data_IF_216911232872
#
_entry.id   IF_216911232872
#
_cell.length_a   1.000
_cell.length_b   1.000
_cell.length_c   1.000
_cell.angle_alpha   90.00
_cell.angle_beta   90.00
_cell.angle_gamma   90.00
#
_symmetry.space_group_name_H-M   'P 1'
#
loop_
_entity.id
_entity.type
_entity.pdbx_description
1 polymer ?
#
# COMPACT_ATOMS: atom_id res chain seq x y z
N UNK A 1 -4.40 11.49 -11.08
CA UNK A 1 -4.69 11.28 -9.86
C UNK A 1 -5.15 10.46 -10.12
N UNK A 2 -5.00 8.75 -9.53
CA UNK A 2 -5.37 7.57 -8.83
C UNK A 2 -6.56 6.82 -9.89
N UNK A 3 -6.79 6.85 -10.66
CA UNK A 3 -7.72 6.27 -11.59
C UNK A 3 -8.35 4.73 -10.84
N UNK A 4 -7.97 4.32 -10.19
CA UNK A 4 -8.57 3.03 -9.13
C UNK A 4 -8.59 3.32 -7.68
N UNK A 5 -8.27 4.58 -7.08
CA UNK A 5 -9.24 4.56 -5.42
C UNK A 5 -10.22 4.83 -5.86
N UNK A 6 -11.47 4.04 -5.54
CA UNK A 6 -12.67 3.89 -5.63
C UNK A 6 -12.82 4.25 -3.79
N UNK A 7 -14.24 4.76 -3.80
CA UNK A 7 -15.24 4.66 -2.36
C UNK A 7 -14.70 3.18 -1.71
N UNK A 8 -14.68 2.41 -2.56
CA UNK A 8 -15.03 0.79 -1.82
C UNK A 8 -13.19 0.88 -1.28
N UNK A 9 -12.34 0.93 -1.76
CA UNK A 9 -10.82 1.11 -1.05
C UNK A 9 -11.24 2.34 -0.10
N UNK A 10 -11.33 3.29 0.01
CA UNK A 10 -11.82 4.22 1.14
C UNK A 10 -11.95 3.61 2.27
N UNK A 11 -13.22 2.44 1.73
CA UNK A 11 -13.97 1.88 3.06
C UNK A 11 -12.94 0.85 3.56
N UNK A 12 -12.18 0.07 2.98
CA UNK A 12 -11.36 -1.01 3.33
C UNK A 12 -9.93 -0.26 4.25
N UNK A 13 -9.69 0.89 3.57
CA UNK A 13 -8.27 1.60 4.66
C UNK A 13 -9.18 2.12 6.15
N UNK A 14 -10.43 2.13 5.83
CA UNK A 14 -11.00 2.80 6.97
C UNK A 14 -11.37 2.13 8.01
N UNK A 15 -11.68 0.45 7.53
CA UNK A 15 -12.13 -0.42 8.44
C UNK A 15 -10.82 -0.89 8.61
N UNK A 16 -9.58 -1.13 8.06
CA UNK A 16 -8.24 -1.86 8.71
C UNK A 16 -7.79 -0.44 9.48
N UNK A 17 -7.84 0.81 9.66
CA UNK A 17 -7.25 2.27 10.74
C UNK A 17 -8.20 1.74 11.77
N UNK A 18 -9.48 1.13 11.42
CA UNK A 18 -10.38 1.22 12.71
C UNK A 18 -10.18 0.21 13.79
N UNK A 19 -9.86 -1.00 13.18
CA UNK A 19 -9.19 -2.17 13.46
C UNK A 19 -8.13 -2.09 14.58
N UNK A 20 -7.38 -1.06 14.34
CA UNK A 20 -6.16 -0.59 14.87
C UNK A 20 -5.98 0.47 15.76
N UNK A 21 -6.90 1.01 15.64
CA UNK A 21 -6.86 1.96 16.58
C UNK A 21 -6.31 3.30 16.44
N UNK A 22 -6.06 3.34 14.56
CA UNK A 22 -5.49 4.31 14.51
C UNK A 22 -6.23 5.16 13.21
N UNK A 23 -5.60 6.45 12.87
CA UNK A 23 -6.28 7.31 11.87
C UNK A 23 -5.31 7.71 10.35
N UNK A 24 -5.34 6.89 9.62
CA UNK A 24 -4.98 7.42 8.10
C UNK A 24 -4.96 9.04 7.90
N UNK A 25 -4.15 9.72 7.22
CA UNK A 25 -4.70 10.79 6.37
C UNK A 25 -4.85 10.16 4.74
N UNK A 26 -5.76 10.78 3.98
CA UNK A 26 -6.28 10.09 2.44
C UNK A 26 -5.18 10.29 1.84
N UNK A 27 -3.76 10.94 2.20
CA UNK A 27 -2.59 11.05 1.09
C UNK A 27 -2.13 9.81 1.49
N UNK A 28 -2.52 9.31 2.49
CA UNK A 28 -1.32 8.12 3.02
C UNK A 28 -2.05 6.80 2.09
N UNK A 29 -3.26 6.70 2.70
CA UNK A 29 -3.59 5.28 2.13
C UNK A 29 -3.81 5.82 0.35
N UNK A 30 -3.91 6.74 0.00
CA UNK A 30 -3.71 6.90 -1.72
C UNK A 30 -2.45 6.06 -2.06
N UNK A 31 -0.99 7.01 -1.14
CA UNK A 31 -0.06 6.11 -1.81
C UNK A 31 0.11 4.95 -1.16
N UNK A 32 0.08 4.38 -0.34
CA UNK A 32 0.04 3.04 0.21
C UNK A 32 -1.14 1.82 -1.37
N UNK A 33 -2.00 2.33 -1.71
CA UNK A 33 -2.70 2.11 -2.56
C UNK A 33 -2.02 1.77 -3.80
N UNK A 34 -1.64 3.17 -4.24
CA UNK A 34 -0.83 2.92 -5.69
C UNK A 34 0.69 2.28 -5.38
N UNK A 35 1.13 2.19 -4.24
CA UNK A 35 2.26 1.22 -3.86
C UNK A 35 2.28 -0.39 -4.11
N UNK A 36 1.00 -0.85 -3.42
CA UNK A 36 0.56 -2.24 -3.67
C UNK A 36 0.09 -2.09 -4.95
N UNK A 37 -0.62 -1.45 -6.10
CA UNK A 37 -0.92 -1.88 -7.36
C UNK A 37 0.25 -1.80 -8.35
N UNK A 38 1.30 -0.82 -7.42
CA UNK A 38 2.61 -1.39 -8.78
C UNK A 38 3.34 -2.60 -8.17
N UNK A 39 3.31 -2.61 -6.99
CA UNK A 39 4.35 -4.34 -6.50
C UNK A 39 3.56 -5.46 -7.26
N UNK A 40 1.78 -5.23 -7.69
CA UNK A 40 1.10 -6.54 -8.05
C UNK A 40 1.62 -6.08 -9.56
N UNK A 41 1.79 -4.90 -10.58
CA UNK A 41 1.69 -5.12 -11.66
C UNK A 41 3.35 -5.34 -12.12
N UNK A 42 4.05 -4.50 -11.44
CA UNK A 42 5.53 -4.64 -11.71
C UNK A 42 6.15 -6.17 -11.05
N UNK A 43 5.49 -6.56 -10.35
CA UNK A 43 6.11 -8.14 -9.42
C UNK A 43 7.46 -7.48 -9.03
N UNK A 44 7.82 -6.39 -8.63
CA UNK A 44 9.04 -6.21 -8.07
C UNK A 44 8.58 -5.16 -6.53
N UNK A 45 10.07 -4.93 -5.77
CA UNK A 45 9.70 -4.30 -4.91
C UNK A 45 10.83 -3.21 -4.74
N UNK A 46 11.62 -2.97 -5.52
CA UNK A 46 12.71 -2.18 -6.37
C UNK A 46 11.79 -1.05 -6.46
N UNK A 47 12.44 0.34 -5.81
CA UNK A 47 11.16 1.68 -6.02
C UNK A 47 11.46 2.15 -7.00
N UNK A 48 12.90 2.10 -7.89
CA UNK A 48 12.90 3.00 -9.23
C UNK A 48 11.83 1.68 -10.47
N UNK A 49 11.75 0.38 -10.15
CA UNK A 49 10.92 -0.51 -10.72
C UNK A 49 8.90 0.05 -10.55
N UNK A 50 9.43 0.26 -9.19
CA UNK A 50 7.84 0.65 -8.55
C UNK A 50 7.26 2.13 -9.24
N UNK A 51 8.28 2.81 -9.60
CA UNK A 51 8.45 4.15 -9.98
C UNK A 51 7.49 4.20 -11.07
N UNK A 52 7.56 3.19 -12.11
CA UNK A 52 7.33 3.24 -13.64
C UNK A 52 5.68 2.93 -13.58
N UNK A 53 5.10 2.51 -12.71
CA UNK A 53 3.87 2.01 -12.51
C UNK A 53 2.77 2.68 -11.11
N UNK A 54 3.35 3.58 -10.44
CA UNK A 54 3.14 4.39 -9.40
C UNK A 54 2.18 5.66 -9.75
N UNK A 55 1.88 6.12 -11.11
CA UNK A 55 1.80 7.00 -11.49
C UNK A 55 1.70 7.21 -13.05
N UNK A 56 0.89 6.97 -13.98
CA UNK A 56 1.31 7.39 -15.50
C UNK A 56 1.30 8.37 -15.61
N UNK A 57 0.94 9.33 -14.86
CA UNK A 57 0.37 10.97 -15.41
C UNK A 57 1.63 11.42 -14.74
N UNK A 58 2.51 11.21 -14.43
CA UNK A 58 3.43 11.64 -13.88
C UNK A 58 4.91 10.76 -14.03
N UNK A 59 6.27 11.68 -13.94
CA UNK A 59 7.58 11.06 -14.80
C UNK A 59 8.11 10.39 -13.83
N UNK A 60 8.66 9.26 -13.99
CA UNK A 60 9.05 7.76 -13.28
C UNK A 60 10.29 8.91 -12.31
N UNK A 61 10.69 9.23 -12.13
CA UNK A 61 12.08 10.50 -11.35
C UNK A 61 11.10 10.58 -10.20
N UNK A 62 10.04 11.30 -10.02
CA UNK A 62 9.42 12.23 -9.61
C UNK A 62 8.45 11.21 -8.69
N UNK A 63 7.82 10.34 -9.25
CA UNK A 63 6.76 9.19 -8.35
C UNK A 63 8.36 8.02 -8.08
N UNK A 64 9.77 8.22 -8.27
CA UNK A 64 10.46 7.63 -7.07
C UNK A 64 10.82 8.32 -6.09
N UNK A 65 10.93 10.02 -5.97
CA UNK A 65 10.94 11.12 -5.34
C UNK A 65 10.37 11.01 -4.30
N UNK A 66 8.89 10.57 -4.74
CA UNK A 66 7.82 10.54 -3.84
C UNK A 66 8.06 8.99 -2.98
N UNK A 67 8.31 8.06 -3.52
CA UNK A 67 8.28 6.66 -2.70
C UNK A 67 8.95 6.97 -1.52
N UNK A 68 10.68 7.48 -1.95
CA UNK A 68 11.71 7.83 -1.28
C UNK A 68 11.15 8.68 -0.10
N UNK A 69 10.64 9.58 -0.18
CA UNK A 69 10.07 10.97 0.74
C UNK A 69 9.03 10.12 1.58
N UNK A 70 8.30 9.51 1.27
CA UNK A 70 7.24 8.66 2.19
C UNK A 70 8.00 8.32 3.06
N UNK A 71 8.56 7.17 2.38
CA UNK A 71 9.35 6.17 3.56
C UNK A 71 10.76 7.20 4.32
N UNK A 72 10.93 7.92 3.82
CA UNK A 72 12.14 8.79 4.78
C UNK A 72 11.22 9.63 5.65
N UNK A 73 9.92 10.31 6.02
CA UNK A 73 8.97 11.12 6.94
C UNK A 73 7.99 10.28 7.36
N UNK A 74 7.65 9.11 6.98
CA UNK A 74 6.56 7.98 7.41
C UNK A 74 6.46 6.81 7.98
N UNK A 75 6.68 7.10 9.11
CA UNK A 75 7.08 5.48 9.98
C UNK A 75 5.31 4.81 9.30
N UNK A 76 5.53 3.32 8.85
CA UNK A 76 4.40 2.92 8.66
C UNK A 76 3.91 2.07 9.91
N UNK A 77 2.35 2.22 10.22
CA UNK A 77 1.96 1.10 10.96
C UNK A 77 1.57 0.11 10.27
N UNK A 78 2.53 -1.02 10.70
CA UNK A 78 2.57 -2.08 9.42
C UNK A 78 1.19 -3.34 10.09
N UNK A 79 0.54 -2.92 11.45
CA UNK A 79 -0.76 -3.64 11.87
C UNK A 79 -1.65 -2.76 10.55
N UNK A 80 -1.41 -1.95 10.67
CA UNK A 80 -2.59 -1.73 9.22
C UNK A 80 -2.83 -2.02 7.87
N UNK A 81 -1.35 -1.80 7.70
CA UNK A 81 -1.03 -2.80 6.28
C UNK A 81 -1.49 -4.30 6.64
N UNK A 82 -0.96 -4.98 7.55
CA UNK A 82 -1.69 -6.57 7.79
C UNK A 82 -3.06 -6.35 7.56
N UNK A 83 -4.00 -5.68 8.13
CA UNK A 83 -5.93 -5.53 7.82
C UNK A 83 -5.75 -5.24 6.21
N UNK A 84 -5.12 -4.35 5.68
CA UNK A 84 -5.28 -4.25 4.46
C UNK A 84 -5.33 -5.26 3.49
N UNK A 85 -4.08 -5.83 3.83
CA UNK A 85 -3.53 -7.15 2.93
C UNK A 85 -4.53 -8.20 3.40
N UNK A 86 -4.91 -8.22 4.53
CA UNK A 86 -6.37 -9.52 4.57
C UNK A 86 -7.54 -9.29 4.35
N UNK A 87 -7.81 -8.00 3.84
CA UNK A 87 -8.74 -7.58 3.26
C UNK A 87 -8.94 -8.53 1.66
N UNK A 88 -7.53 -8.91 0.83
CA UNK A 88 -7.69 -9.45 -0.36
C UNK A 88 -7.69 -11.06 0.17
N UNK A 89 -7.84 -11.54 1.40
CA UNK A 89 -7.78 -13.19 1.51
C UNK A 89 -9.78 -12.97 1.17
N UNK A 90 -9.67 -14.10 0.47
CA UNK A 90 -11.44 -14.70 0.50
C UNK A 90 -12.01 -15.44 1.15
N UNK A 91 -11.03 -16.13 1.98
CA UNK A 91 -11.20 -17.86 2.83
C UNK A 91 -11.29 -17.03 4.28
N UNK A 92 -12.44 -17.63 5.15
CA UNK A 92 -12.19 -17.19 6.74
C UNK A 92 -11.19 -18.60 7.08
N UNK A 93 -10.85 -19.66 6.66
CA UNK A 93 -9.65 -20.17 7.22
C UNK A 93 -8.80 -20.34 6.81
N UNK A 94 -7.35 -19.73 7.35
CA UNK A 94 -6.10 -19.64 7.03
C UNK A 94 -5.20 -20.52 7.68
N UNK A 95 -4.22 -20.96 6.86
CA UNK A 95 -3.20 -21.79 7.92
C UNK A 95 -2.36 -20.49 8.05
N UNK A 96 -1.73 -20.43 8.87
CA UNK A 96 -0.64 -19.64 9.34
C UNK A 96 0.88 -20.14 9.29
N UNK A 97 1.35 -20.01 8.06
CA UNK A 97 3.20 -20.01 8.11
C UNK A 97 4.07 -19.44 8.51
N UNK A 98 4.96 -19.41 9.38
CA UNK A 98 5.76 -18.58 10.20
C UNK A 98 7.43 -18.95 9.63
N UNK A 99 7.62 -18.23 8.99
CA UNK A 99 9.38 -18.55 8.40
C UNK A 99 10.00 -17.25 8.61
N UNK A 100 11.28 -17.85 9.60
CA UNK A 100 12.50 -16.71 9.68
C UNK A 100 13.28 -16.92 8.15
N UNK A 101 13.35 -15.56 8.28
CA UNK A 101 14.46 -14.96 7.05
C UNK A 101 15.52 -13.80 7.78
N UNK A 102 16.59 -14.34 8.36
CA UNK A 102 17.82 -13.81 8.53
C UNK A 102 17.84 -12.20 8.25
#
# INVERSE_FOLDING_TARGET
MIEHYSSNVEKIFQSATQQVGTRWHLARQKMIFSLIFSIIETRSVQFPELATKLNAAVKDPSNLRRIQAFFAHYELDYRVIGCVLMSFVTTKKCRISIDRTN
#
